data_IF_462490473343
#
_entry.id   IF_462490473343
#
_cell.length_a   1.000
_cell.length_b   1.000
_cell.length_c   1.000
_cell.angle_alpha   90.00
_cell.angle_beta   90.00
_cell.angle_gamma   90.00
#
_symmetry.space_group_name_H-M   'P 1'
#
loop_
_entity.id
_entity.type
_entity.pdbx_description
1 polymer ?
#
# COMPACT_ATOMS: atom_id res chain seq x y z
N UNK A 1 27.61 3.86 28.31
CA UNK A 1 29.20 3.88 28.65
C UNK A 1 29.68 4.98 27.66
N UNK A 2 29.98 6.11 27.84
CA UNK A 2 30.92 7.25 27.64
C UNK A 2 31.50 6.86 27.78
N UNK A 3 32.98 6.80 26.47
CA UNK A 3 34.27 6.98 26.16
C UNK A 3 34.70 8.34 25.33
N UNK A 4 34.99 8.98 26.58
CA UNK A 4 36.47 10.46 26.09
C UNK A 4 37.18 9.37 25.80
N UNK A 5 38.30 10.03 25.20
CA UNK A 5 39.73 10.18 25.06
C UNK A 5 40.26 10.94 23.90
N UNK A 6 40.72 11.83 24.85
CA UNK A 6 41.83 12.64 25.15
C UNK A 6 42.47 12.95 24.52
N UNK A 7 43.03 14.86 24.23
CA UNK A 7 43.90 15.43 23.36
C UNK A 7 45.24 14.96 23.18
N UNK A 8 46.10 15.21 22.11
CA UNK A 8 47.36 15.55 22.19
C UNK A 8 47.92 16.66 21.05
N UNK A 9 48.35 17.62 21.94
CA UNK A 9 49.27 18.67 20.73
C UNK A 9 50.47 18.06 20.22
N UNK A 10 51.28 18.32 18.92
CA UNK A 10 52.83 17.80 19.28
C UNK A 10 52.96 18.13 17.43
N UNK A 11 53.66 19.14 17.31
CA UNK A 11 54.93 19.44 16.41
C UNK A 11 54.64 19.34 15.18
N UNK A 12 55.56 20.47 14.60
CA UNK A 12 55.24 20.58 13.07
C UNK A 12 56.18 19.99 11.97
N UNK A 13 55.72 20.13 10.99
CA UNK A 13 56.97 19.89 9.56
C UNK A 13 56.58 20.99 8.63
N UNK A 14 57.58 21.70 8.31
CA UNK A 14 57.37 22.43 6.82
C UNK A 14 57.10 21.14 5.40
N UNK A 15 55.85 21.23 4.99
CA UNK A 15 56.01 20.98 3.48
C UNK A 15 55.92 22.06 2.54
N UNK A 16 56.66 22.17 1.48
CA UNK A 16 56.89 23.20 0.69
C UNK A 16 56.04 23.36 -0.57
N UNK A 17 54.91 23.33 -1.40
CA UNK A 17 54.80 23.78 -2.16
C UNK A 17 53.35 22.91 -2.91
N UNK A 18 52.80 23.42 -4.19
CA UNK A 18 53.16 24.40 -5.27
C UNK A 18 51.99 25.68 -5.00
N UNK A 19 52.24 26.65 -4.80
CA UNK A 19 51.41 27.56 -5.14
C UNK A 19 50.59 27.22 -6.84
N UNK A 20 49.11 28.02 -6.93
CA UNK A 20 49.17 28.08 -8.16
C UNK A 20 48.14 26.73 -8.96
N UNK A 21 47.13 26.17 -8.52
CA UNK A 21 46.52 25.96 -9.91
C UNK A 21 45.42 26.80 -9.87
N UNK A 22 45.71 27.61 -10.97
CA UNK A 22 44.96 28.50 -12.00
C UNK A 22 43.90 28.06 -12.06
N UNK A 23 42.97 29.10 -11.80
CA UNK A 23 41.60 28.63 -12.65
C UNK A 23 41.08 28.13 -14.05
N UNK A 24 41.23 26.84 -14.34
CA UNK A 24 41.31 26.69 -15.72
C UNK A 24 40.40 27.79 -16.51
N UNK A 25 40.37 28.12 -17.46
CA UNK A 25 39.40 28.88 -17.98
C UNK A 25 38.54 28.53 -18.84
N UNK A 26 37.38 27.78 -18.15
CA UNK A 26 35.81 27.50 -18.83
C UNK A 26 35.53 28.11 -20.08
N UNK A 27 35.57 27.73 -21.52
CA UNK A 27 35.67 27.96 -22.90
C UNK A 27 34.15 29.05 -22.66
N UNK A 28 34.42 30.22 -22.75
CA UNK A 28 33.19 31.19 -23.27
C UNK A 28 32.21 30.45 -23.67
N UNK A 29 32.27 29.37 -24.38
CA UNK A 29 31.18 28.71 -25.16
C UNK A 29 30.20 27.91 -24.06
N UNK A 30 30.76 27.34 -23.03
CA UNK A 30 30.00 26.68 -21.84
C UNK A 30 29.61 27.50 -21.22
N UNK A 31 30.15 28.74 -20.48
CA UNK A 31 29.49 29.99 -19.74
C UNK A 31 28.56 30.87 -20.70
N UNK A 32 28.09 30.94 -21.87
CA UNK A 32 27.25 31.12 -22.76
C UNK A 32 26.06 30.09 -22.72
N UNK A 33 26.70 28.91 -22.81
CA UNK A 33 25.28 27.63 -22.75
C UNK A 33 24.71 27.59 -21.37
N UNK A 34 25.57 27.74 -20.30
CA UNK A 34 24.95 27.83 -18.83
C UNK A 34 23.87 29.24 -18.52
N UNK A 35 24.44 29.94 -19.47
CA UNK A 35 23.42 31.67 -19.38
C UNK A 35 21.98 31.59 -20.21
N UNK A 36 22.11 30.65 -21.69
CA UNK A 36 20.98 30.42 -22.23
C UNK A 36 20.02 29.42 -21.34
N UNK A 37 20.79 28.60 -21.01
CA UNK A 37 19.91 27.24 -19.89
C UNK A 37 19.52 28.02 -18.54
N UNK A 38 20.31 29.33 -18.07
CA UNK A 38 19.16 29.83 -16.71
C UNK A 38 17.85 30.69 -17.61
N UNK A 39 18.07 31.82 -18.68
CA UNK A 39 17.37 31.79 -19.45
C UNK A 39 15.99 31.52 -19.71
N UNK A 40 16.19 30.02 -20.19
CA UNK A 40 15.67 28.97 -20.53
C UNK A 40 14.44 28.47 -19.47
N UNK A 41 15.18 28.63 -17.81
CA UNK A 41 14.55 28.25 -16.69
C UNK A 41 14.04 29.26 -16.50
N UNK A 42 14.14 30.60 -16.63
CA UNK A 42 13.58 31.27 -15.93
C UNK A 42 12.16 31.70 -16.74
N UNK A 43 12.29 31.75 -18.28
CA UNK A 43 11.61 31.90 -19.25
C UNK A 43 9.78 31.13 -18.99
N UNK A 44 10.69 29.63 -19.11
CA UNK A 44 9.59 28.38 -18.60
C UNK A 44 9.20 28.57 -17.23
N UNK A 45 10.19 29.04 -16.28
CA UNK A 45 8.81 29.05 -14.88
C UNK A 45 8.08 30.30 -14.74
N UNK A 46 8.54 31.55 -15.28
CA UNK A 46 8.01 32.56 -15.30
C UNK A 46 6.28 32.03 -15.88
N UNK A 47 6.42 31.28 -17.42
CA UNK A 47 5.68 31.49 -18.02
C UNK A 47 4.50 30.10 -17.04
N UNK A 48 4.73 28.74 -16.22
CA UNK A 48 4.19 28.48 -15.76
C UNK A 48 4.07 29.17 -14.17
N UNK A 49 4.44 30.20 -13.54
CA UNK A 49 3.68 30.84 -12.82
C UNK A 49 3.04 31.60 -12.56
N UNK A 50 3.43 32.36 -14.00
CA UNK A 50 2.15 33.34 -14.97
C UNK A 50 0.37 32.86 -14.59
N UNK A 51 0.81 31.11 -15.17
CA UNK A 51 -0.07 30.53 -15.72
C UNK A 51 -0.92 29.98 -14.04
N UNK A 52 -0.19 29.65 -13.04
CA UNK A 52 -0.46 29.09 -12.10
C UNK A 52 -1.05 30.02 -11.08
N UNK A 53 -0.63 31.33 -10.93
CA UNK A 53 -1.08 32.64 -10.61
C UNK A 53 -0.49 31.89 -8.84
N UNK A 54 0.04 31.70 -9.02
CA UNK A 54 0.69 31.05 -7.58
C UNK A 54 2.30 31.86 -6.91
N UNK A 55 2.39 32.77 -6.16
CA UNK A 55 3.63 33.05 -5.51
C UNK A 55 3.57 32.25 -4.28
N UNK A 56 4.71 31.77 -3.42
CA UNK A 56 4.85 31.67 -2.21
C UNK A 56 4.38 32.16 -0.97
N UNK A 57 3.48 31.61 -0.12
CA UNK A 57 2.78 32.22 0.48
C UNK A 57 3.36 33.49 1.67
N UNK A 58 4.73 33.09 1.84
CA UNK A 58 5.09 33.19 2.90
C UNK A 58 5.39 32.31 4.41
N UNK A 59 4.34 31.52 4.32
CA UNK A 59 3.90 30.63 5.50
C UNK A 59 4.77 29.34 4.87
N UNK A 60 5.63 29.12 5.91
CA UNK A 60 5.94 27.21 5.51
C UNK A 60 5.48 26.48 5.42
N UNK A 61 4.60 26.31 6.42
CA UNK A 61 3.52 25.14 6.34
C UNK A 61 2.35 24.93 5.36
N UNK A 62 2.25 26.34 4.76
CA UNK A 62 1.15 26.49 3.47
C UNK A 62 1.75 25.84 2.69
N UNK A 63 2.87 26.18 1.89
CA UNK A 63 3.60 26.03 0.28
C UNK A 63 4.26 25.00 0.49
N UNK A 64 4.47 24.01 2.09
CA UNK A 64 4.70 22.48 2.22
C UNK A 64 3.71 21.98 2.07
N UNK A 65 2.75 21.93 2.34
CA UNK A 65 1.61 21.38 2.23
C UNK A 65 0.74 21.86 0.66
N UNK A 66 1.08 22.70 -0.05
CA UNK A 66 0.44 22.63 -1.48
C UNK A 66 1.97 21.82 -2.42
N UNK A 67 3.06 22.05 -1.99
CA UNK A 67 4.05 20.95 -2.57
C UNK A 67 3.98 19.89 -2.67
N UNK A 68 3.51 18.74 -1.44
CA UNK A 68 3.18 17.76 -1.04
C UNK A 68 1.66 17.38 -1.14
N UNK A 69 0.74 18.20 -1.61
CA UNK A 69 -0.83 17.31 -1.62
C UNK A 69 -0.36 16.75 -2.58
N UNK A 70 0.18 16.79 -3.74
CA UNK A 70 -0.35 15.50 -4.91
C UNK A 70 0.02 14.79 -4.50
N UNK A 71 0.54 14.21 -3.64
CA UNK A 71 1.70 12.82 -3.13
C UNK A 71 1.20 11.97 -2.62
N UNK A 72 -0.14 13.03 -1.19
CA UNK A 72 -0.51 12.49 -0.13
C UNK A 72 -1.65 12.33 -0.86
N UNK A 73 -2.49 12.76 -1.63
CA UNK A 73 -3.95 12.62 -2.66
C UNK A 73 -3.10 11.14 -3.12
N UNK A 74 -2.17 11.04 -4.13
CA UNK A 74 -1.65 9.84 -5.04
C UNK A 74 -1.72 8.58 -4.14
N UNK A 75 -1.22 9.10 -3.05
CA UNK A 75 -1.02 7.99 -1.64
C UNK A 75 -2.05 7.58 -0.91
N UNK A 76 -3.32 8.03 -0.77
CA UNK A 76 -4.90 8.07 -0.44
C UNK A 76 -5.59 7.57 -1.73
N UNK A 77 -5.58 7.90 -2.69
CA UNK A 77 -6.36 7.05 -3.98
C UNK A 77 -5.58 5.65 -4.03
N UNK A 78 -4.42 5.42 -4.00
CA UNK A 78 -3.99 4.42 -3.99
C UNK A 78 -4.34 3.33 -2.49
N UNK A 79 -4.30 3.79 -1.43
CA UNK A 79 -4.52 2.71 -0.62
C UNK A 79 -6.44 2.40 -0.84
N UNK A 80 -7.06 3.58 -0.67
CA UNK A 80 -8.43 3.28 -1.13
C UNK A 80 -8.96 2.42 -2.22
N UNK A 81 -8.13 2.26 -3.66
CA UNK A 81 -8.48 1.32 -4.40
C UNK A 81 -7.84 -0.20 -3.70
N UNK A 82 -7.32 0.19 -3.18
CA UNK A 82 -6.72 -1.23 -2.74
C UNK A 82 -7.90 -2.12 -1.30
N UNK A 83 -8.12 -1.10 -0.72
CA UNK A 83 -9.01 -1.25 0.43
C UNK A 83 -10.64 -1.75 -0.36
N UNK A 84 -10.95 -1.27 -1.20
CA UNK A 84 -12.44 -0.97 -2.43
C UNK A 84 -12.20 -2.77 -2.79
N UNK A 85 -11.11 -2.94 -3.30
CA UNK A 85 -10.48 -3.88 -4.25
C UNK A 85 -10.49 -5.24 -3.13
N UNK A 86 -10.24 -4.90 -1.81
CA UNK A 86 -10.33 -5.90 -0.79
C UNK A 86 -11.63 -6.23 -0.57
N UNK A 87 -12.58 -5.11 -0.10
CA UNK A 87 -13.97 -4.86 0.30
C UNK A 87 -15.36 -6.16 -0.60
N UNK A 88 -14.58 -5.71 -1.87
CA UNK A 88 -15.23 -6.48 -3.41
C UNK A 88 -15.28 -7.79 -2.87
N UNK A 89 -14.14 -8.48 -3.27
CA UNK A 89 -13.57 -9.70 -2.67
C UNK A 89 -14.06 -10.21 -2.03
N UNK A 90 -14.17 -9.85 -0.60
CA UNK A 90 -14.57 -10.33 0.74
C UNK A 90 -16.18 -10.18 1.05
N UNK A 91 -16.63 -9.39 0.05
CA UNK A 91 -18.37 -9.32 -0.06
C UNK A 91 -18.51 -10.60 -0.79
N UNK A 92 -17.86 -11.07 -2.03
CA UNK A 92 -18.26 -12.31 -2.89
C UNK A 92 -17.94 -13.25 -1.86
N UNK A 93 -16.47 -13.20 -1.09
CA UNK A 93 -16.52 -14.26 -0.63
C UNK A 93 -17.35 -15.03 0.54
N UNK A 94 -18.27 -13.86 1.29
CA UNK A 94 -19.11 -13.73 2.38
C UNK A 94 -20.23 -14.39 1.76
N UNK A 95 -20.47 -14.03 0.81
CA UNK A 95 -21.87 -14.57 -0.10
C UNK A 95 -21.66 -15.97 -0.71
N UNK A 96 -20.58 -16.44 -1.09
CA UNK A 96 -20.08 -17.96 -1.19
C UNK A 96 -20.59 -18.49 -0.03
N UNK A 97 -20.10 -18.24 1.18
CA UNK A 97 -19.72 -18.75 2.44
C UNK A 97 -21.16 -19.20 3.07
N UNK A 98 -22.47 -18.41 2.88
CA UNK A 98 -23.65 -18.02 3.07
C UNK A 98 -23.76 -18.93 1.93
N UNK A 99 -24.17 -19.10 0.53
CA UNK A 99 -24.41 -20.05 -0.25
C UNK A 99 -24.13 -21.22 0.14
N UNK A 100 -22.61 -21.70 0.82
CA UNK A 100 -22.61 -22.99 1.36
C UNK A 100 -22.88 -23.61 2.19
N UNK A 101 -23.47 -22.46 3.42
CA UNK A 101 -24.17 -22.61 4.96
C UNK A 101 -25.59 -23.27 4.19
N UNK A 102 -26.09 -22.45 3.74
CA UNK A 102 -27.37 -22.87 3.24
C UNK A 102 -27.35 -24.37 2.68
N UNK A 103 -26.57 -25.07 1.57
CA UNK A 103 -26.42 -26.57 1.05
C UNK A 103 -25.82 -27.43 2.46
N UNK A 104 -25.24 -26.75 2.88
CA UNK A 104 -25.18 -27.90 4.28
C UNK A 104 -26.09 -28.04 4.91
N UNK A 105 -27.01 -27.03 5.18
CA UNK A 105 -28.28 -27.00 6.17
C UNK A 105 -29.27 -28.31 5.40
N UNK A 106 -29.60 -27.71 4.31
CA UNK A 106 -30.49 -29.03 3.26
C UNK A 106 -29.77 -29.72 3.00
N UNK A 107 -28.76 -30.79 3.06
CA UNK A 107 -27.82 -31.69 3.17
C UNK A 107 -28.02 -32.30 4.15
N UNK A 108 -28.27 -31.75 5.46
CA UNK A 108 -28.01 -31.96 6.81
C UNK A 108 -30.36 -32.53 6.70
N UNK A 109 -30.89 -31.54 6.45
CA UNK A 109 -32.02 -32.11 6.15
C UNK A 109 -32.50 -33.63 5.68
N UNK A 110 -31.73 -33.52 4.30
CA UNK A 110 -31.75 -34.75 3.31
C UNK A 110 -31.48 -35.97 4.49
N UNK A 111 -30.32 -35.69 4.63
CA UNK A 111 -29.75 -37.04 5.64
C UNK A 111 -30.29 -37.35 6.80
N UNK A 112 -31.03 -36.30 7.53
CA UNK A 112 -32.17 -36.31 8.49
C UNK A 112 -33.34 -37.45 7.78
N UNK A 113 -34.08 -36.81 7.12
CA UNK A 113 -34.63 -37.25 6.74
C UNK A 113 -34.96 -38.95 5.92
N UNK A 114 -33.78 -39.20 5.58
CA UNK A 114 -33.50 -40.74 5.03
C UNK A 114 -33.38 -41.33 6.51
N UNK A 115 -32.22 -41.02 7.61
CA UNK A 115 -32.50 -41.69 8.48
C UNK A 115 -34.05 -41.63 9.22
N UNK A 116 -34.42 -41.01 9.56
CA UNK A 116 -36.11 -41.37 9.75
C UNK A 116 -36.55 -42.15 8.98
N UNK A 117 -36.50 -42.09 7.62
CA UNK A 117 -37.13 -42.81 6.73
C UNK A 117 -36.92 -44.45 6.88
N UNK A 118 -35.56 -44.44 7.26
CA UNK A 118 -34.95 -45.93 7.57
C UNK A 118 -35.35 -46.55 8.61
N UNK A 119 -35.36 -45.12 9.97
CA UNK A 119 -36.61 -46.02 11.11
C UNK A 119 -37.96 -46.63 10.91
N UNK A 120 -38.33 -45.86 10.63
CA UNK A 120 -39.63 -45.86 9.95
C UNK A 120 -39.92 -47.83 9.61
N UNK A 121 -39.32 -47.55 8.66
CA UNK A 121 -39.20 -48.71 7.67
C UNK A 121 -38.72 -49.84 8.79
N UNK A 122 -37.56 -49.82 9.94
CA UNK A 122 -37.04 -51.16 10.43
C UNK A 122 -38.32 -50.84 11.92
N UNK A 123 -38.97 -50.01 11.97
CA UNK A 123 -40.47 -49.84 12.95
C UNK A 123 -41.38 -51.21 12.50
N UNK A 124 -41.50 -50.37 11.27
CA UNK A 124 -42.48 -51.38 10.59
C UNK A 124 -42.24 -53.16 10.35
N UNK A 125 -40.93 -53.02 10.11
CA UNK A 125 -40.35 -54.67 9.85
C UNK A 125 -40.53 -55.56 11.55
N UNK A 126 -40.40 -54.80 12.67
CA UNK A 126 -40.39 -55.17 13.65
C UNK A 126 -41.81 -55.82 14.27
N UNK A 127 -42.91 -54.24 13.91
CA UNK A 127 -43.93 -54.86 13.69
C UNK A 127 -44.37 -55.80 13.51
N UNK A 128 -44.31 -56.33 11.76
CA UNK A 128 -44.63 -57.41 11.32
C UNK A 128 -44.21 -58.68 11.67
N UNK A 129 -42.94 -58.83 12.31
CA UNK A 129 -42.39 -60.02 12.61
C UNK A 129 -43.07 -60.05 14.09
N UNK A 130 -43.36 -59.17 14.78
CA UNK A 130 -44.30 -59.11 16.20
C UNK A 130 -45.45 -60.22 16.03
N UNK A 131 -46.42 -59.82 14.83
CA UNK A 131 -47.91 -59.84 14.44
C UNK A 131 -47.09 -61.01 13.79
N UNK A 132 -45.97 -61.82 13.06
CA UNK A 132 -46.02 -62.98 12.75
C UNK A 132 -45.49 -63.98 13.54
N UNK A 133 -45.04 -63.60 14.64
CA UNK A 133 -44.76 -64.25 16.20
C UNK A 133 -46.13 -64.59 17.20
N UNK A 134 -47.00 -63.96 17.35
CA UNK A 134 -48.08 -64.44 18.13
C UNK A 134 -48.33 -66.02 17.99
N UNK A 135 -48.69 -66.27 19.62
CA UNK A 135 -48.09 -68.18 19.58
C UNK A 135 -49.28 -68.63 19.27
N UNK A 136 -49.46 -70.13 19.30
CA UNK A 136 -50.76 -71.00 19.53
C UNK A 136 -51.69 -70.85 20.86
#
# INVERSE_FOLDING_TARGET
>A
MAEASDVNVGDGCEEKGPEGSSSEPVPPGTIISRVKLLDTMVDTFLQKLVAAGRRPSGIPEKDLHSAMAPYFLQQRDTLRRHVQKQEAENQQLADAVLAGRRQVEELQLQVQAQQQAWQALHREQRELVAVLREPE
#
